data_IF_251362716601
#
_entry.id   IF_251362716601
#
_cell.length_a   1.000
_cell.length_b   1.000
_cell.length_c   1.000
_cell.angle_alpha   90.00
_cell.angle_beta   90.00
_cell.angle_gamma   90.00
#
_symmetry.space_group_name_H-M   'P 1'
#
loop_
_entity.id
_entity.type
_entity.pdbx_description
1 polymer ?
#
# COMPACT_ATOMS: atom_id res chain seq x y z
N UNK A 1 34.75 -11.15 -3.29
CA UNK A 1 34.24 -11.09 -2.72
C UNK A 1 33.75 -12.49 -1.87
N UNK A 2 33.65 -12.54 -0.24
CA UNK A 2 33.59 -13.81 -0.06
C UNK A 2 32.46 -14.15 0.15
N UNK A 3 32.77 -15.55 -1.10
CA UNK A 3 31.14 -16.54 -1.11
C UNK A 3 30.36 -16.98 -0.17
N UNK A 4 29.25 -16.57 0.41
CA UNK A 4 28.26 -17.12 1.20
C UNK A 4 27.19 -17.17 1.16
N UNK A 5 26.26 -17.83 2.14
CA UNK A 5 25.01 -17.91 1.69
C UNK A 5 24.26 -17.13 2.27
N UNK A 6 23.32 -16.04 1.49
CA UNK A 6 22.67 -14.95 1.68
C UNK A 6 21.52 -15.21 2.82
N UNK A 7 21.90 -14.14 3.46
CA UNK A 7 20.81 -14.42 4.87
C UNK A 7 20.05 -13.06 4.89
N UNK A 8 20.52 -11.97 4.55
CA UNK A 8 19.97 -10.43 3.98
C UNK A 8 19.80 -10.04 2.90
N UNK A 9 18.63 -8.95 2.76
CA UNK A 9 18.16 -8.30 1.53
C UNK A 9 19.95 -7.12 0.83
N UNK A 10 20.29 -6.85 2.05
CA UNK A 10 21.59 -6.10 1.63
C UNK A 10 22.72 -6.79 1.00
N UNK A 11 22.93 -8.34 1.39
CA UNK A 11 23.46 -9.39 0.69
C UNK A 11 23.02 -9.87 -0.68
N UNK A 12 21.77 -9.40 -0.26
CA UNK A 12 21.49 -10.05 -1.92
C UNK A 12 21.44 -9.25 -3.06
N UNK A 13 21.14 -7.46 -2.78
CA UNK A 13 21.39 -6.43 -3.96
C UNK A 13 22.83 -6.56 -4.08
N UNK A 14 23.68 -6.78 -2.78
CA UNK A 14 25.03 -6.69 -3.32
C UNK A 14 25.64 -7.59 -4.40
N UNK A 15 24.79 -9.05 -4.10
CA UNK A 15 25.17 -10.31 -5.14
C UNK A 15 24.52 -10.17 -6.04
N UNK A 16 23.53 -9.13 -6.43
CA UNK A 16 23.00 -9.22 -7.43
C UNK A 16 23.55 -7.74 -8.47
N UNK A 17 24.35 -6.89 -8.22
CA UNK A 17 25.01 -6.03 -8.47
C UNK A 17 26.32 -7.04 -9.00
N UNK A 18 26.73 -7.44 -7.92
CA UNK A 18 27.90 -8.31 -8.56
C UNK A 18 27.81 -9.30 -9.96
N UNK A 19 26.63 -9.89 -9.79
CA UNK A 19 26.26 -10.60 -11.04
C UNK A 19 26.08 -9.97 -12.29
N UNK A 20 25.25 -8.91 -12.18
CA UNK A 20 25.46 -7.76 -13.32
C UNK A 20 26.26 -7.46 -13.90
N UNK A 21 27.98 -6.99 -13.04
CA UNK A 21 29.16 -6.82 -13.52
C UNK A 21 30.26 -8.01 -13.95
N UNK A 22 29.54 -9.11 -13.43
CA UNK A 22 30.02 -10.10 -14.26
C UNK A 22 29.00 -10.65 -15.34
N UNK A 23 28.12 -10.96 -15.73
CA UNK A 23 27.55 -10.49 -16.65
C UNK A 23 27.73 -9.61 -18.24
N UNK A 24 28.33 -8.24 -17.57
CA UNK A 24 28.59 -7.82 -18.71
C UNK A 24 29.97 -7.44 -18.60
N UNK A 25 30.37 -8.19 -17.99
CA UNK A 25 31.97 -8.90 -19.00
C UNK A 25 31.89 -9.93 -19.98
N UNK A 26 30.83 -10.57 -19.40
CA UNK A 26 31.03 -11.62 -20.70
C UNK A 26 31.91 -13.19 -20.35
N UNK A 27 32.30 -13.14 -19.54
CA UNK A 27 33.64 -14.19 -18.90
C UNK A 27 33.71 -15.07 -20.02
N UNK A 28 34.25 -15.90 -20.29
CA UNK A 28 34.33 -17.11 -21.34
C UNK A 28 34.30 -18.46 -20.39
N UNK A 29 33.88 -19.73 -20.63
CA UNK A 29 33.54 -20.41 -19.67
C UNK A 29 34.53 -21.33 -18.93
N UNK A 30 35.97 -20.94 -19.08
CA UNK A 30 37.00 -21.55 -18.08
C UNK A 30 37.50 -20.49 -17.49
N UNK A 31 36.68 -19.30 -17.24
CA UNK A 31 37.29 -18.46 -16.93
C UNK A 31 36.99 -18.39 -15.12
N UNK A 32 38.00 -17.74 -14.03
CA UNK A 32 37.69 -17.55 -12.54
C UNK A 32 36.17 -17.22 -12.37
N UNK A 33 35.98 -16.25 -13.27
CA UNK A 33 34.50 -14.99 -13.25
C UNK A 33 33.52 -15.71 -14.23
N UNK A 34 33.56 -16.88 -14.59
CA UNK A 34 32.68 -17.28 -15.10
C UNK A 34 32.21 -18.17 -14.18
N UNK A 35 32.71 -19.07 -13.17
CA UNK A 35 32.96 -19.90 -11.92
C UNK A 35 32.25 -18.98 -11.20
N UNK A 36 32.43 -17.83 -10.58
CA UNK A 36 32.10 -16.79 -9.59
C UNK A 36 30.50 -16.49 -10.10
N UNK A 37 30.48 -16.24 -11.36
CA UNK A 37 28.97 -16.10 -12.14
C UNK A 37 27.99 -17.20 -12.30
N UNK A 38 28.41 -18.22 -12.32
CA UNK A 38 27.42 -19.93 -12.06
C UNK A 38 27.46 -19.51 -10.71
N UNK A 39 28.54 -19.72 -9.85
CA UNK A 39 27.82 -19.57 -8.58
C UNK A 39 27.12 -18.99 -7.71
N UNK A 40 27.26 -17.87 -7.91
CA UNK A 40 26.38 -16.47 -7.51
C UNK A 40 24.97 -16.81 -7.85
N UNK A 41 24.80 -17.15 -9.22
CA UNK A 41 23.60 -17.26 -9.84
C UNK A 41 22.84 -18.56 -9.02
N UNK A 42 23.68 -19.40 -8.61
CA UNK A 42 22.65 -20.82 -7.75
C UNK A 42 22.59 -20.08 -6.58
N UNK A 43 23.57 -19.15 -5.72
CA UNK A 43 23.09 -18.71 -4.52
C UNK A 43 21.93 -17.53 -4.60
N UNK A 44 21.83 -16.96 -5.29
CA UNK A 44 20.84 -15.92 -5.59
C UNK A 44 19.68 -16.68 -5.57
N UNK A 45 19.47 -18.17 -6.72
CA UNK A 45 18.32 -19.16 -7.02
C UNK A 45 17.74 -19.22 -6.13
N UNK A 46 18.79 -19.61 -4.69
CA UNK A 46 18.96 -20.51 -3.56
C UNK A 46 17.80 -19.48 -2.92
N UNK A 47 18.23 -17.90 -2.42
CA UNK A 47 17.53 -17.30 -1.85
C UNK A 47 16.40 -16.87 -2.03
N UNK A 48 16.15 -16.67 -3.66
CA UNK A 48 14.84 -16.49 -4.09
C UNK A 48 13.65 -17.48 -3.97
N UNK A 49 14.26 -18.63 -4.37
CA UNK A 49 13.64 -19.87 -4.14
C UNK A 49 12.67 -19.97 -2.40
N UNK A 50 13.16 -19.76 -1.17
CA UNK A 50 13.80 -19.12 -0.51
C UNK A 50 12.45 -18.13 0.35
N UNK A 51 12.54 -16.89 -0.64
CA UNK A 51 11.95 -15.60 -0.46
C UNK A 51 11.10 -15.18 -1.35
N UNK A 52 10.97 -15.88 -2.66
CA UNK A 52 10.11 -15.12 -3.78
C UNK A 52 9.33 -16.41 -4.33
N UNK A 53 7.85 -16.63 -3.97
CA UNK A 53 7.02 -17.10 -4.55
C UNK A 53 6.29 -16.99 -6.37
N UNK A 54 7.05 -17.77 -7.11
CA UNK A 54 6.57 -17.71 -8.48
C UNK A 54 5.54 -18.16 -8.38
N UNK A 55 4.55 -17.73 -8.99
CA UNK A 55 2.83 -18.14 -9.00
C UNK A 55 2.72 -18.75 -10.39
N UNK A 56 2.05 -19.86 -9.78
CA UNK A 56 1.51 -20.57 -11.21
C UNK A 56 0.74 -20.18 -12.50
N UNK A 57 1.32 -20.40 -13.38
CA UNK A 57 0.65 -20.01 -14.59
C UNK A 57 -0.67 -19.95 -14.30
N UNK A 58 -1.84 -19.56 -14.48
CA UNK A 58 -3.27 -19.42 -14.89
C UNK A 58 -3.75 -20.59 -16.07
N UNK A 59 -4.79 -21.46 -15.99
CA UNK A 59 -5.29 -22.44 -16.76
C UNK A 59 -5.00 -21.17 -18.50
N UNK A 60 -5.82 -20.40 -18.63
CA UNK A 60 -5.51 -19.59 -19.49
C UNK A 60 -4.10 -19.48 -20.41
N UNK A 61 -3.67 -19.08 -19.22
CA UNK A 61 -2.56 -18.86 -20.12
C UNK A 61 -1.40 -20.31 -20.36
N UNK A 62 -1.16 -21.26 -19.50
CA UNK A 62 -1.11 -22.27 -19.86
C UNK A 62 -1.91 -22.99 -21.36
N UNK A 63 -3.09 -22.65 -21.67
CA UNK A 63 -3.84 -23.01 -22.98
C UNK A 63 -3.27 -21.78 -24.41
N UNK A 64 -2.83 -20.69 -23.88
CA UNK A 64 -2.26 -20.08 -24.86
C UNK A 64 -0.48 -20.50 -24.95
N UNK A 65 0.18 -20.62 -24.09
CA UNK A 65 1.24 -21.10 -24.32
C UNK A 65 1.48 -22.72 -25.16
N UNK A 66 0.67 -23.03 -24.99
CA UNK A 66 0.57 -24.55 -25.65
C UNK A 66 0.31 -24.69 -27.34
N UNK A 67 -0.80 -23.68 -27.38
CA UNK A 67 -1.48 -23.05 -28.40
C UNK A 67 -0.20 -22.24 -29.43
N UNK A 68 0.56 -21.39 -29.04
CA UNK A 68 1.87 -20.90 -29.31
C UNK A 68 2.60 -22.12 -30.00
N UNK A 69 3.22 -23.12 -29.11
CA UNK A 69 3.95 -24.11 -29.44
C UNK A 69 3.28 -24.91 -30.65
N UNK A 70 2.14 -25.07 -30.70
CA UNK A 70 1.74 -26.21 -31.73
C UNK A 70 1.49 -25.37 -32.80
N UNK A 71 1.09 -24.19 -32.79
CA UNK A 71 0.90 -23.23 -34.10
C UNK A 71 -0.75 -23.22 -33.80
N UNK A 72 -1.78 -23.45 -33.13
CA UNK A 72 -3.03 -23.33 -33.09
C UNK A 72 -3.70 -21.83 -33.01
N UNK A 73 -4.24 -22.06 -33.93
CA UNK A 73 -5.45 -20.57 -33.40
C UNK A 73 -6.56 -20.76 -33.09
N UNK A 74 -7.34 -19.95 -32.12
CA UNK A 74 -8.51 -20.12 -31.32
C UNK A 74 -9.93 -20.63 -32.15
N UNK A 75 -9.86 -20.75 -33.55
CA UNK A 75 -10.68 -22.20 -34.12
C UNK A 75 -10.45 -23.21 -34.04
N UNK A 76 -9.30 -23.45 -33.82
CA UNK A 76 -8.74 -25.08 -34.09
C UNK A 76 -9.38 -25.52 -32.24
N UNK A 77 -9.92 -24.53 -31.19
CA UNK A 77 -10.21 -24.79 -29.90
C UNK A 77 -11.86 -25.19 -29.75
N UNK A 78 -12.53 -24.94 -30.78
CA UNK A 78 -13.92 -25.24 -31.31
C UNK A 78 -14.62 -26.65 -30.92
N UNK A 79 -13.59 -27.43 -30.98
CA UNK A 79 -14.20 -28.66 -30.69
C UNK A 79 -13.84 -29.33 -28.92
N UNK A 80 -13.22 -28.53 -28.21
CA UNK A 80 -13.15 -28.57 -27.10
C UNK A 80 -13.81 -28.09 -26.17
N UNK A 81 -14.12 -26.57 -26.44
CA UNK A 81 -15.12 -25.66 -26.29
C UNK A 81 -16.06 -25.65 -26.44
N UNK A 82 -16.99 -26.15 -27.60
CA UNK A 82 -17.80 -26.44 -28.40
C UNK A 82 -18.52 -25.25 -29.33
N UNK A 83 -18.14 -24.11 -28.60
CA UNK A 83 -18.34 -22.75 -29.84
C UNK A 83 -16.84 -21.13 -29.32
N UNK A 84 -17.59 -20.58 -30.57
CA UNK A 84 -16.09 -19.78 -30.55
C UNK A 84 -16.39 -18.60 -29.45
N UNK A 85 -17.75 -18.59 -29.19
CA UNK A 85 -18.42 -17.45 -28.02
C UNK A 85 -17.52 -17.98 -26.95
N UNK A 86 -17.70 -19.61 -26.88
CA UNK A 86 -17.21 -20.16 -24.81
C UNK A 86 -15.97 -19.98 -25.15
N UNK A 87 -15.11 -20.25 -26.50
CA UNK A 87 -13.65 -20.22 -26.62
C UNK A 87 -13.34 -18.39 -26.04
N UNK A 88 -13.89 -17.53 -26.73
CA UNK A 88 -13.90 -16.39 -26.15
C UNK A 88 -14.36 -15.68 -24.85
N UNK A 89 -15.45 -16.15 -24.43
CA UNK A 89 -15.79 -16.29 -23.06
C UNK A 89 -14.93 -16.82 -21.74
N UNK A 90 -13.94 -17.72 -22.29
CA UNK A 90 -13.10 -18.51 -21.33
C UNK A 90 -11.85 -17.96 -21.54
N UNK A 91 -11.12 -17.44 -22.53
CA UNK A 91 -9.76 -16.53 -22.59
C UNK A 91 -9.77 -15.46 -21.94
N UNK A 92 -10.88 -15.04 -21.77
CA UNK A 92 -11.53 -13.45 -21.38
C UNK A 92 -11.75 -13.71 -19.79
N UNK A 93 -12.21 -14.71 -19.58
CA UNK A 93 -12.50 -15.13 -17.79
C UNK A 93 -13.81 -14.92 -17.43
N UNK A 94 -14.66 -14.96 -18.48
CA UNK A 94 -16.19 -14.06 -18.46
C UNK A 94 -16.91 -15.70 -17.73
N UNK A 95 -16.13 -17.19 -18.13
CA UNK A 95 -16.73 -18.36 -17.99
C UNK A 95 -15.55 -19.21 -17.78
N UNK A 96 -15.58 -19.79 -16.34
CA UNK A 96 -14.25 -20.99 -15.88
C UNK A 96 -14.33 -22.37 -16.92
N UNK A 97 -13.14 -22.81 -16.79
CA UNK A 97 -13.40 -24.04 -17.97
C UNK A 97 -14.24 -25.23 -17.18
N UNK A 98 -15.03 -25.67 -17.75
CA UNK A 98 -15.89 -26.92 -17.51
C UNK A 98 -15.03 -28.11 -16.70
N UNK A 99 -15.49 -29.38 -16.33
CA UNK A 99 -14.83 -30.49 -16.02
C UNK A 99 -14.66 -31.05 -17.32
N UNK A 100 -15.59 -31.17 -18.31
CA UNK A 100 -15.65 -31.76 -19.44
C UNK A 100 -14.57 -31.14 -20.04
N UNK A 101 -14.70 -29.62 -20.15
CA UNK A 101 -13.29 -28.84 -20.78
C UNK A 101 -11.98 -29.19 -20.59
N UNK A 102 -11.87 -29.18 -18.87
CA UNK A 102 -10.76 -29.48 -18.38
C UNK A 102 -10.01 -30.91 -18.91
N UNK A 103 -10.72 -32.20 -19.10
CA UNK A 103 -9.99 -33.21 -19.60
C UNK A 103 -9.96 -32.97 -21.40
N UNK A 104 -10.50 -32.56 -21.50
CA UNK A 104 -10.50 -32.54 -23.25
C UNK A 104 -8.87 -31.90 -23.31
N UNK A 105 -8.82 -30.74 -23.40
CA UNK A 105 -8.18 -29.89 -22.74
C UNK A 105 -6.52 -30.39 -22.50
N UNK A 106 -6.99 -31.22 -21.28
CA UNK A 106 -5.74 -32.11 -21.03
C UNK A 106 -5.09 -32.72 -22.57
N UNK A 107 -5.92 -33.84 -22.28
CA UNK A 107 -6.10 -35.08 -23.52
C UNK A 107 -5.11 -34.23 -24.75
N UNK A 108 -6.01 -33.27 -25.02
CA UNK A 108 -5.50 -32.58 -26.58
C UNK A 108 -4.18 -32.12 -26.50
N UNK A 109 -3.98 -30.98 -25.60
CA UNK A 109 -2.85 -30.10 -25.38
C UNK A 109 -1.24 -30.74 -24.65
N UNK A 110 -1.78 -31.65 -24.00
CA UNK A 110 -1.04 -32.08 -23.03
C UNK A 110 -0.64 -31.27 -21.99
N UNK A 111 -1.44 -31.02 -21.35
CA UNK A 111 -1.51 -29.58 -19.82
C UNK A 111 -1.77 -30.54 -18.83
N UNK A 112 -0.89 -30.60 -17.77
CA UNK A 112 -0.93 -31.27 -16.43
C UNK A 112 -2.31 -30.97 -15.82
N UNK A 113 -3.37 -31.65 -15.10
CA UNK A 113 -4.26 -31.24 -14.44
C UNK A 113 -4.44 -30.64 -13.56
N UNK A 114 -3.27 -30.56 -12.91
CA UNK A 114 -3.28 -29.27 -11.66
C UNK A 114 -3.12 -27.60 -11.85
N UNK A 115 -2.38 -28.10 -13.23
CA UNK A 115 -2.44 -26.49 -13.87
C UNK A 115 -3.55 -25.94 -14.58
N UNK A 116 -4.50 -26.71 -15.16
CA UNK A 116 -5.89 -26.47 -15.39
C UNK A 116 -7.12 -26.85 -14.62
N UNK A 117 -7.24 -27.16 -13.18
CA UNK A 117 -7.64 -27.20 -11.94
C UNK A 117 -7.40 -26.43 -11.15
N UNK A 118 -5.89 -25.41 -11.37
CA UNK A 118 -5.21 -24.55 -10.58
C UNK A 118 -6.43 -23.64 -10.85
N UNK A 119 -6.93 -22.59 -9.36
CA UNK A 119 -8.12 -22.00 -9.45
C UNK A 119 -7.64 -20.64 -10.76
N UNK A 120 -8.97 -21.03 -11.74
CA UNK A 120 -8.83 -19.62 -12.65
C UNK A 120 -8.33 -18.56 -11.80
N UNK A 121 -6.99 -18.01 -12.13
CA UNK A 121 -7.04 -16.19 -12.14
C UNK A 121 -7.86 -15.84 -13.35
N UNK A 122 -9.51 -16.00 -12.97
CA UNK A 122 -10.44 -14.91 -13.32
C UNK A 122 -9.32 -13.94 -13.14
N UNK A 123 -8.83 -13.42 -14.74
CA UNK A 123 -8.99 -12.14 -14.79
C UNK A 123 -10.29 -11.34 -14.94
N UNK A 124 -10.75 -11.53 -13.31
CA UNK A 124 -11.98 -10.57 -13.35
C UNK A 124 -12.20 -9.22 -13.78
N UNK A 125 -12.80 -9.37 -14.59
CA UNK A 125 -13.56 -7.12 -14.98
C UNK A 125 -12.73 -6.87 -13.45
N UNK A 126 -12.20 -6.38 -13.19
CA UNK A 126 -11.93 -5.32 -11.98
C UNK A 126 -12.56 -4.07 -11.89
N UNK A 127 -13.22 -4.18 -12.89
CA UNK A 127 -14.32 -3.05 -13.11
C UNK A 127 -16.18 -3.39 -12.32
N UNK A 128 -16.05 -4.95 -11.96
CA UNK A 128 -17.02 -5.22 -11.25
C UNK A 128 -16.45 -4.75 -9.64
N UNK A 129 -17.40 -4.58 -8.86
CA UNK A 129 -16.87 -4.45 -7.24
C UNK A 129 -18.31 -5.34 -6.55
N UNK A 130 -16.92 -6.56 -6.09
CA UNK A 130 -18.13 -7.43 -4.72
C UNK A 130 -18.84 -6.73 -4.02
N UNK A 131 -19.70 -5.69 -4.37
CA UNK A 131 -20.99 -5.11 -3.57
C UNK A 131 -21.00 -5.73 -2.02
N UNK A 132 -21.70 -7.47 -2.23
CA UNK A 132 -21.83 -7.74 -1.15
C UNK A 132 -21.10 -8.43 0.17
N UNK A 133 -19.17 -8.08 -0.52
CA UNK A 133 -18.18 -7.57 0.57
C UNK A 133 -17.53 -6.72 1.12
N UNK A 134 -18.36 -5.92 0.49
CA UNK A 134 -18.31 -4.57 1.11
C UNK A 134 -18.63 -4.52 2.83
N UNK A 135 -18.01 -3.91 3.78
CA UNK A 135 -18.46 -3.70 4.96
C UNK A 135 -19.87 -3.13 5.40
N UNK A 136 -20.89 -3.59 5.03
CA UNK A 136 -22.47 -3.20 5.07
C UNK A 136 -22.85 -2.87 6.02
N UNK A 137 -22.36 -3.61 7.23
CA UNK A 137 -23.12 -3.35 8.82
C UNK A 137 -21.98 -2.50 9.08
N UNK A 138 -21.23 -2.46 8.93
CA UNK A 138 -20.04 -0.75 9.48
C UNK A 138 -20.53 0.44 8.78
N UNK A 139 -20.54 0.05 7.90
CA UNK A 139 -21.52 1.11 6.53
C UNK A 139 -22.66 2.30 7.29
N UNK A 140 -23.38 0.99 7.33
CA UNK A 140 -24.77 1.13 8.36
C UNK A 140 -24.80 1.88 9.46
N UNK A 141 -24.07 0.95 10.37
CA UNK A 141 -23.94 1.48 11.75
C UNK A 141 -23.08 2.97 11.78
N UNK A 142 -22.27 3.50 10.79
CA UNK A 142 -21.36 4.49 10.47
C UNK A 142 -22.60 5.63 10.01
N UNK A 143 -23.81 5.47 9.63
CA UNK A 143 -24.75 6.12 9.08
C UNK A 143 -24.01 6.37 7.04
N UNK A 144 -23.38 5.55 6.86
CA UNK A 144 -22.81 6.06 5.14
C UNK A 144 -23.91 5.05 4.36
N UNK A 145 -24.78 4.16 4.20
CA UNK A 145 -25.89 3.87 3.51
C UNK A 145 -27.05 4.08 3.83
N UNK A 146 -27.42 5.23 5.04
CA UNK A 146 -28.69 5.08 5.07
C UNK A 146 -28.94 4.25 6.75
N UNK A 147 -29.58 4.31 7.42
CA UNK A 147 -29.86 3.57 8.85
C UNK A 147 -30.39 2.85 8.50
N UNK A 148 -30.11 1.70 7.68
CA UNK A 148 -31.07 0.73 7.45
C UNK A 148 -32.21 -0.03 9.06
N UNK A 149 -32.69 -0.26 9.29
CA UNK A 149 -33.49 -0.36 10.56
C UNK A 149 -33.64 -2.12 10.12
N UNK A 150 -34.19 -2.59 8.91
CA UNK A 150 -34.37 -4.18 8.90
C UNK A 150 -33.38 -4.95 8.66
N UNK A 151 -33.38 -6.15 8.72
CA UNK A 151 -32.66 -7.48 8.97
C UNK A 151 -31.11 -7.31 7.97
N UNK A 152 -30.11 -8.25 8.91
CA UNK A 152 -29.15 -8.03 7.88
C UNK A 152 -28.31 -8.98 6.70
N UNK A 153 -29.65 -9.60 6.85
CA UNK A 153 -29.74 -9.96 5.63
C UNK A 153 -30.29 -9.52 4.29
N UNK A 154 -31.00 -8.63 4.57
CA UNK A 154 -31.98 -7.40 3.62
C UNK A 154 -30.34 -6.52 3.06
N UNK A 155 -29.80 -6.27 3.63
CA UNK A 155 -28.59 -5.18 3.59
C UNK A 155 -27.90 -5.77 2.18
N UNK A 156 -27.80 -6.96 2.19
CA UNK A 156 -26.75 -7.80 1.11
C UNK A 156 -27.61 -8.42 0.15
N UNK A 157 -28.56 -7.97 0.03
CA UNK A 157 -29.53 -7.97 -1.27
C UNK A 157 -29.76 -6.47 -1.93
N UNK A 158 -29.82 -5.08 -1.07
CA UNK A 158 -29.70 -4.19 -1.26
C UNK A 158 -27.54 -3.78 -1.33
N UNK A 159 -27.07 -4.08 -1.50
CA UNK A 159 -26.05 -3.87 -1.16
C UNK A 159 -25.13 -3.15 -2.43
N UNK A 160 -25.37 -3.16 -3.58
CA UNK A 160 -25.09 -2.35 -4.60
C UNK A 160 -26.25 -1.43 -4.31
N UNK A 161 -27.72 -1.14 -4.34
CA UNK A 161 -28.44 0.35 -4.37
C UNK A 161 -27.65 0.83 -3.31
N UNK A 162 -27.57 0.87 -1.98
CA UNK A 162 -27.01 1.13 -0.71
C UNK A 162 -25.49 2.15 -0.81
N UNK A 163 -24.74 1.31 -1.89
CA UNK A 163 -23.33 1.67 -1.32
C UNK A 163 -22.76 2.21 -2.98
N UNK A 164 -23.97 1.89 -3.57
CA UNK A 164 -23.48 2.25 -5.33
C UNK A 164 -23.21 4.07 -5.13
N UNK A 165 -23.63 4.59 -4.79
CA UNK A 165 -23.50 6.18 -4.68
C UNK A 165 -21.99 6.52 -4.09
N UNK A 166 -21.72 6.27 -2.89
CA UNK A 166 -20.72 6.26 -2.17
C UNK A 166 -19.49 5.74 -3.46
N UNK A 167 -19.69 5.03 -3.93
CA UNK A 167 -18.19 4.35 -4.79
C UNK A 167 -18.42 5.42 -5.98
N UNK A 168 -19.05 5.60 -6.48
CA UNK A 168 -19.91 6.37 -7.80
C UNK A 168 -18.98 8.00 -7.44
N UNK A 169 -19.38 8.53 -6.05
CA UNK A 169 -18.65 9.55 -5.81
C UNK A 169 -16.97 9.45 -5.58
N UNK A 170 -16.27 8.01 -5.31
CA UNK A 170 -15.08 8.29 -5.01
C UNK A 170 -14.94 8.18 -6.44
N UNK A 171 -14.94 7.15 -7.54
CA UNK A 171 -14.53 6.95 -8.85
C UNK A 171 -14.95 8.75 -9.48
N UNK A 172 -15.89 9.58 -9.32
CA UNK A 172 -15.99 10.63 -10.15
C UNK A 172 -15.09 11.72 -9.49
N UNK A 173 -14.59 11.97 -7.87
CA UNK A 173 -13.67 12.89 -8.01
C UNK A 173 -11.99 12.13 -7.51
N UNK A 174 -11.95 11.05 -7.28
CA UNK A 174 -10.80 10.58 -7.20
C UNK A 174 -10.44 10.47 -8.75
N UNK A 175 -8.92 10.49 -8.65
CA UNK A 175 -8.23 10.06 -9.19
C UNK A 175 -7.91 8.20 -8.89
N UNK A 176 -8.47 7.58 -9.91
CA UNK A 176 -8.47 5.88 -9.34
C UNK A 176 -7.96 5.28 -8.11
N UNK A 177 -8.29 4.91 -6.98
CA UNK A 177 -7.29 4.63 -5.85
C UNK A 177 -6.52 3.45 -6.40
N UNK A 178 -5.14 3.76 -6.08
CA UNK A 178 -4.11 3.06 -5.64
C UNK A 178 -4.15 1.95 -4.42
N UNK A 179 -4.36 1.50 -4.40
CA UNK A 179 -4.53 0.07 -3.50
C UNK A 179 -2.96 0.29 -1.98
N UNK A 180 -2.45 1.44 -1.77
CA UNK A 180 -1.64 1.45 -0.99
C UNK A 180 -1.44 2.56 0.36
N UNK A 181 -2.12 1.37 1.12
CA UNK A 181 -1.08 1.65 2.11
C UNK A 181 -1.86 0.46 3.81
N UNK A 182 -1.62 -1.07 2.87
CA UNK A 182 -1.14 -1.80 3.55
C UNK A 182 -0.04 -1.91 4.19
N UNK A 183 0.89 -1.35 5.04
CA UNK A 183 2.49 -1.07 5.53
C UNK A 183 2.69 -2.59 5.09
N UNK A 184 3.69 -2.75 4.74
CA UNK A 184 4.95 -4.12 4.56
C UNK A 184 4.76 -4.92 5.74
N UNK A 185 3.59 -4.38 6.93
CA UNK A 185 2.83 -5.63 7.29
C UNK A 185 2.33 -6.38 6.14
N UNK A 186 2.23 -6.52 4.87
CA UNK A 186 1.54 -7.60 4.20
C UNK A 186 2.89 -8.59 4.19
N UNK A 187 3.94 -8.35 3.89
CA UNK A 187 4.71 -9.54 4.36
C UNK A 187 5.13 -10.19 5.94
N UNK A 188 4.74 -9.28 6.88
CA UNK A 188 4.95 -9.51 7.71
C UNK A 188 3.70 -10.09 8.43
N UNK A 189 2.29 -9.73 8.13
CA UNK A 189 1.19 -10.28 8.42
C UNK A 189 0.67 -11.53 7.60
N UNK A 190 0.47 -12.48 8.69
CA UNK A 190 0.06 -14.06 7.82
C UNK A 190 -1.52 -14.03 7.32
N UNK A 191 -2.18 -12.52 7.11
CA UNK A 191 -3.46 -12.49 6.66
C UNK A 191 -3.61 -11.08 5.74
N UNK A 192 -4.39 -11.49 4.77
CA UNK A 192 -4.51 -11.06 3.53
C UNK A 192 -5.40 -9.96 3.79
N UNK A 193 -5.02 -8.36 3.55
CA UNK A 193 -5.55 -7.33 3.62
C UNK A 193 -7.13 -7.42 2.80
N UNK A 194 -7.91 -6.63 3.35
CA UNK A 194 -9.36 -6.75 2.66
C UNK A 194 -9.38 -5.50 1.83
N UNK A 195 -9.24 -6.20 0.51
CA UNK A 195 -10.11 -4.83 -0.32
C UNK A 195 -11.17 -3.96 -0.36
N UNK A 196 -11.91 -4.63 -0.22
CA UNK A 196 -13.49 -4.27 0.14
C UNK A 196 -13.74 -3.59 1.11
N UNK A 197 -13.15 -3.70 2.34
CA UNK A 197 -12.56 -2.54 3.57
C UNK A 197 -12.08 -1.42 3.04
N UNK A 198 -11.35 -1.40 2.31
CA UNK A 198 -10.25 -0.65 1.54
C UNK A 198 -11.19 0.46 1.21
N UNK A 199 -11.49 -0.36 0.29
CA UNK A 199 -12.44 1.03 -1.00
C UNK A 199 -13.12 1.69 -0.01
N UNK A 200 -14.27 0.99 0.09
CA UNK A 200 -15.17 1.72 1.11
C UNK A 200 -14.80 2.62 2.31
N UNK A 201 -13.40 2.25 2.99
CA UNK A 201 -12.68 3.45 4.43
C UNK A 201 -12.14 5.12 2.95
N UNK A 202 -11.58 4.29 1.50
CA UNK A 202 -11.27 5.34 0.57
C UNK A 202 -12.36 6.12 0.50
N UNK A 203 -13.37 5.63 -0.46
CA UNK A 203 -14.88 6.22 -0.27
C UNK A 203 -15.22 6.99 0.62
N UNK A 204 -15.03 6.52 1.86
CA UNK A 204 -15.58 7.77 2.94
C UNK A 204 -14.45 8.95 2.98
N UNK A 205 -13.39 8.38 3.18
CA UNK A 205 -12.26 9.65 2.98
C UNK A 205 -12.44 10.94 1.88
N UNK A 206 -12.81 10.29 0.70
CA UNK A 206 -13.41 10.80 0.03
C UNK A 206 -14.18 12.05 0.15
N UNK A 207 -15.36 10.94 0.24
CA UNK A 207 -16.84 11.94 0.39
C UNK A 207 -16.50 12.99 1.75
N UNK A 208 -15.58 12.80 2.52
CA UNK A 208 -15.95 13.70 3.66
C UNK A 208 -14.88 15.12 3.28
N UNK A 209 -13.88 14.20 2.20
CA UNK A 209 -12.94 15.71 1.60
C UNK A 209 -13.66 16.77 0.73
N UNK A 210 -14.71 15.71 -0.43
CA UNK A 210 -15.53 16.74 -1.33
C UNK A 210 -16.42 17.69 -0.30
N UNK A 211 -17.00 17.20 0.70
CA UNK A 211 -18.11 18.07 1.55
C UNK A 211 -17.35 18.84 2.80
N UNK A 212 -15.85 19.12 2.34
CA UNK A 212 -15.40 19.91 3.35
C UNK A 212 -14.19 20.92 2.46
N UNK A 213 -14.78 21.88 2.55
CA UNK A 213 -13.98 23.14 1.16
C UNK A 213 -12.64 23.49 2.07
N UNK A 214 -11.83 23.32 1.17
CA UNK A 214 -10.32 24.27 1.67
C UNK A 214 -10.82 25.16 1.70
N UNK A 215 -9.85 26.28 2.40
CA UNK A 215 -9.89 27.68 2.21
C UNK A 215 -9.10 28.42 0.95
N UNK A 216 -7.84 27.67 0.45
CA UNK A 216 -7.28 27.88 -0.77
C UNK A 216 -6.96 26.88 -2.04
N UNK A 217 -6.17 26.99 -2.74
CA UNK A 217 -6.39 26.07 -3.90
C UNK A 217 -4.61 25.42 -3.34
N UNK A 218 -4.55 24.03 -3.90
CA UNK A 218 -3.10 23.30 -3.58
C UNK A 218 -2.15 23.89 -3.83
N UNK A 219 -1.02 24.43 -2.87
CA UNK A 219 0.47 24.68 -2.88
C UNK A 219 1.25 23.65 -2.79
N UNK A 220 2.39 23.71 -3.69
CA UNK A 220 3.55 22.50 -3.31
C UNK A 220 3.92 22.76 -1.93
N UNK A 221 4.02 21.22 -1.62
CA UNK A 221 4.55 21.26 -0.08
C UNK A 221 6.09 20.89 -0.64
N UNK A 222 7.11 21.57 0.43
CA UNK A 222 8.55 21.24 0.27
C UNK A 222 8.79 20.81 1.66
N UNK A 223 10.09 20.50 2.48
CA UNK A 223 10.70 20.19 3.78
C UNK A 223 10.56 20.36 4.62
N UNK A 224 10.52 21.94 4.27
CA UNK A 224 10.33 23.29 4.76
C UNK A 224 9.13 23.73 5.75
N UNK A 225 7.94 23.19 5.00
CA UNK A 225 6.88 23.10 4.93
C UNK A 225 6.38 22.22 6.29
N UNK A 226 7.29 20.84 5.65
CA UNK A 226 6.73 19.60 6.93
C UNK A 226 7.38 19.86 7.61
N UNK A 227 8.38 20.48 8.10
CA UNK A 227 9.56 20.86 9.10
C UNK A 227 8.16 21.64 9.87
N UNK A 228 8.04 22.96 9.49
CA UNK A 228 6.60 23.55 10.39
C UNK A 228 5.27 22.87 10.85
N UNK A 229 5.04 22.03 10.17
CA UNK A 229 4.04 21.04 10.46
C UNK A 229 4.49 20.42 11.87
N UNK A 230 5.61 19.46 11.79
CA UNK A 230 6.43 19.02 12.82
C UNK A 230 6.26 19.87 14.21
N UNK A 231 7.05 20.66 13.86
CA UNK A 231 7.04 22.26 14.95
C UNK A 231 5.43 22.22 15.62
N UNK A 232 4.50 22.19 14.83
CA UNK A 232 3.41 22.26 16.03
C UNK A 232 3.11 21.17 17.19
N UNK A 233 3.77 19.87 17.12
CA UNK A 233 3.79 19.12 18.01
C UNK A 233 4.24 19.44 19.50
N UNK A 234 4.91 20.31 19.54
CA UNK A 234 5.02 21.04 20.86
C UNK A 234 3.51 22.32 21.78
N UNK A 235 2.63 22.01 20.48
CA UNK A 235 1.68 23.42 20.76
C UNK A 235 0.49 22.76 21.25
N UNK A 236 0.00 23.06 22.23
CA UNK A 236 -0.92 22.38 23.29
C UNK A 236 -2.49 22.26 22.08
N UNK A 237 -2.59 23.06 21.23
CA UNK A 237 -3.44 22.44 19.55
C UNK A 237 -2.99 22.23 18.41
N UNK A 238 -1.58 21.55 18.60
CA UNK A 238 -0.60 21.16 17.55
C UNK A 238 -1.57 20.47 16.62
N UNK A 239 -2.44 19.61 16.75
CA UNK A 239 -2.72 18.58 15.95
C UNK A 239 -4.07 19.78 14.98
N UNK A 240 -4.62 20.60 15.46
CA UNK A 240 -5.73 21.18 14.82
C UNK A 240 -4.46 21.91 14.14
N UNK A 241 -3.87 22.82 14.80
CA UNK A 241 -2.70 23.97 13.76
C UNK A 241 -2.37 23.69 12.52
N UNK A 242 -1.96 21.68 12.86
CA UNK A 242 -1.27 20.61 11.39
C UNK A 242 -2.46 20.82 10.76
N UNK A 243 -3.81 20.53 11.01
CA UNK A 243 -5.08 20.29 10.14
C UNK A 243 -5.46 21.62 9.52
N UNK A 244 -5.27 22.88 10.45
CA UNK A 244 -5.65 24.33 9.41
C UNK A 244 -4.13 24.83 8.65
N UNK A 245 -3.20 24.34 8.71
CA UNK A 245 -1.90 25.02 7.95
C UNK A 245 -2.12 24.14 6.77
N UNK A 246 -2.67 22.95 6.78
CA UNK A 246 -2.56 21.96 5.55
C UNK A 246 -3.82 22.36 4.84
N UNK A 247 -4.72 22.81 5.80
CA UNK A 247 -6.38 23.14 4.76
C UNK A 247 -6.04 24.91 3.71
N UNK A 248 -4.81 25.38 4.80
CA UNK A 248 -4.51 27.04 4.00
C UNK A 248 -3.76 26.71 2.88
N UNK A 249 -2.68 25.45 3.20
CA UNK A 249 -2.28 24.80 1.78
C UNK A 249 -2.54 23.98 0.53
N UNK A 250 -4.35 23.83 0.70
CA UNK A 250 -4.83 22.96 -0.03
C UNK A 250 -4.66 22.11 0.07
N UNK A 251 -4.61 20.73 1.06
CA UNK A 251 -4.74 19.66 1.27
C UNK A 251 -5.55 19.34 2.36
N UNK A 252 -6.30 18.12 2.11
CA UNK A 252 -7.16 17.76 2.99
C UNK A 252 -6.76 17.03 4.36
N UNK A 253 -6.88 16.84 5.32
CA UNK A 253 -6.78 16.14 6.38
C UNK A 253 -8.17 15.45 7.16
N UNK A 254 -8.28 14.63 6.47
CA UNK A 254 -9.26 13.35 7.31
C UNK A 254 -8.70 12.64 7.61
N UNK A 255 -9.58 12.61 8.98
CA UNK A 255 -9.82 11.11 9.90
C UNK A 255 -10.88 10.65 10.03
N UNK A 256 -10.24 8.93 9.60
CA UNK A 256 -11.38 8.03 9.69
C UNK A 256 -11.06 7.04 10.11
N UNK A 257 -11.88 6.08 11.03
CA UNK A 257 -11.31 4.87 12.22
C UNK A 257 -11.02 3.88 10.78
N UNK A 258 -10.30 2.98 10.94
CA UNK A 258 -10.07 1.69 10.00
C UNK A 258 -11.61 1.22 10.19
N UNK A 259 -11.40 0.10 9.26
CA UNK A 259 -12.17 -1.09 8.71
C UNK A 259 -11.47 -2.37 9.56
N UNK A 260 -12.10 -3.21 10.18
CA UNK A 260 -11.45 -4.64 10.33
C UNK A 260 -10.61 -4.85 9.31
N UNK A 261 -9.22 -5.33 9.49
CA UNK A 261 -8.44 -6.34 8.06
C UNK A 261 -8.07 -5.12 7.12
N UNK A 262 -8.08 -4.24 7.32
CA UNK A 262 -7.70 -2.88 6.24
C UNK A 262 -6.36 -2.44 6.63
N UNK A 263 -5.37 -2.92 8.61
CA UNK A 263 -4.32 -2.39 8.35
C UNK A 263 -4.21 -1.01 8.53
N UNK A 264 -4.57 -0.40 7.87
CA UNK A 264 -4.12 0.81 7.31
C UNK A 264 -4.00 1.71 8.48
N UNK A 265 -2.83 2.89 8.25
CA UNK A 265 -2.96 3.57 9.77
C UNK A 265 -2.96 5.12 8.82
N UNK A 266 -2.75 5.59 7.51
CA UNK A 266 -3.15 6.31 6.67
C UNK A 266 -2.54 6.31 5.07
N UNK A 267 -3.08 6.99 4.56
CA UNK A 267 -3.09 7.44 2.77
C UNK A 267 -3.05 8.48 3.16
N UNK A 268 -2.35 8.74 1.83
CA UNK A 268 -2.74 9.70 0.89
C UNK A 268 -3.21 9.36 -0.60
N UNK A 269 -4.16 10.60 -1.34
CA UNK A 269 -4.86 10.22 -2.27
C UNK A 269 -4.56 11.46 -2.98
N UNK A 270 -5.50 11.54 -4.47
CA UNK A 270 -5.86 12.74 -4.92
C UNK A 270 -6.89 12.96 -5.77
N UNK A 271 -7.62 13.76 -5.54
CA UNK A 271 -8.78 14.80 -6.48
C UNK A 271 -8.29 14.74 -7.97
N UNK A 272 -8.85 14.62 -8.58
CA UNK A 272 -9.25 14.78 -10.56
C UNK A 272 -8.78 16.46 -10.62
N UNK A 273 -8.96 17.28 -9.77
CA UNK A 273 -8.30 18.27 -9.82
C UNK A 273 -6.84 18.98 -9.22
N UNK A 274 -6.31 17.68 -9.01
CA UNK A 274 -5.23 18.14 -8.60
C UNK A 274 -4.93 18.50 -6.59
N UNK A 275 -5.86 18.27 -5.94
CA UNK A 275 -6.30 18.52 -4.62
C UNK A 275 -5.97 16.90 -4.02
N UNK A 276 -4.57 17.44 -3.24
CA UNK A 276 -4.53 16.06 -1.96
C UNK A 276 -4.97 16.19 -0.65
N UNK A 277 -5.71 14.69 -0.50
CA UNK A 277 -6.17 14.41 0.54
C UNK A 277 -5.05 13.14 1.04
N UNK A 278 -5.16 13.63 2.44
CA UNK A 278 -4.16 12.80 3.89
C UNK A 278 -5.26 12.32 4.39
N UNK A 279 -5.45 11.18 4.08
CA UNK A 279 -6.83 10.02 4.94
C UNK A 279 -5.88 9.65 6.23
N UNK A 280 -5.97 9.53 7.55
CA UNK A 280 -5.71 8.89 8.16
C UNK A 280 -6.94 7.77 9.66
N UNK A 281 -6.36 6.94 9.78
CA UNK A 281 -7.42 6.22 10.99
C UNK A 281 -6.75 6.10 12.22
N UNK A 282 -5.93 6.93 12.66
CA UNK A 282 -5.51 6.88 13.86
C UNK A 282 -5.81 5.53 14.92
N UNK A 283 -5.40 4.17 14.34
CA UNK A 283 -5.54 2.47 14.60
C UNK A 283 -4.79 3.08 15.64
N UNK A 284 -3.25 3.71 15.66
CA UNK A 284 -2.60 3.58 16.78
C UNK A 284 -2.77 4.88 17.50
N UNK A 285 -4.01 5.18 18.57
CA UNK A 285 -4.52 6.20 18.77
C UNK A 285 -3.03 7.23 20.13
N UNK A 286 -1.95 7.96 18.94
CA UNK A 286 -0.92 7.96 20.24
C UNK A 286 -0.26 9.21 19.29
N UNK A 287 0.52 9.89 19.48
CA UNK A 287 0.89 10.91 19.04
C UNK A 287 2.37 11.00 18.25
N UNK A 288 3.28 10.29 18.82
CA UNK A 288 4.31 9.57 17.99
C UNK A 288 3.76 9.01 16.78
N UNK A 289 2.94 8.36 16.55
CA UNK A 289 2.27 7.40 15.26
C UNK A 289 1.63 8.77 14.60
N UNK A 290 0.67 9.45 15.19
CA UNK A 290 -0.04 10.33 14.36
C UNK A 290 0.83 11.30 13.73
N UNK A 291 2.27 11.84 14.28
CA UNK A 291 3.22 12.58 13.49
C UNK A 291 4.15 12.05 12.74
N UNK A 292 4.06 10.61 12.89
CA UNK A 292 4.78 9.76 11.84
C UNK A 292 4.00 9.71 10.57
N UNK A 293 2.63 9.13 10.86
CA UNK A 293 2.29 8.82 9.80
C UNK A 293 2.12 9.95 8.61
N UNK A 294 1.50 11.15 9.70
CA UNK A 294 1.23 12.70 8.96
C UNK A 294 2.59 13.28 8.10
N UNK A 295 3.87 13.29 8.53
CA UNK A 295 5.09 13.22 8.33
C UNK A 295 4.87 12.27 6.41
N UNK A 296 5.22 10.72 6.70
CA UNK A 296 4.96 10.12 5.78
C UNK A 296 4.13 10.62 3.96
N UNK A 297 2.70 10.59 5.13
CA UNK A 297 2.29 11.17 3.64
C UNK A 297 2.59 12.86 3.29
N UNK A 298 2.85 13.16 4.00
CA UNK A 298 3.32 14.20 3.39
C UNK A 298 3.94 14.27 2.14
N UNK A 299 5.60 13.30 2.93
CA UNK A 299 6.73 12.99 1.86
C UNK A 299 6.23 12.31 0.40
N UNK A 300 4.78 11.68 0.54
CA UNK A 300 4.55 11.08 -0.70
C UNK A 300 3.79 11.73 -1.35
N UNK A 301 3.13 12.79 -0.99
CA UNK A 301 2.81 14.22 -1.96
C UNK A 301 3.77 15.12 -1.91
N UNK A 302 4.49 15.56 -0.97
CA UNK A 302 6.51 16.29 -1.67
C UNK A 302 6.92 15.43 -2.75
N UNK A 303 6.87 14.44 -2.82
CA UNK A 303 8.36 13.69 -3.69
C UNK A 303 7.37 13.20 -5.06
N UNK A 304 5.66 13.28 -5.28
CA UNK A 304 4.73 13.04 -6.30
C UNK A 304 4.69 14.22 -7.23
N UNK A 305 4.31 15.21 -6.33
CA UNK A 305 3.69 16.45 -7.22
C UNK A 305 5.08 17.45 -7.01
N UNK A 306 6.53 16.95 -7.21
CA UNK A 306 7.76 17.96 -7.97
C UNK A 306 8.09 17.28 -9.56
N UNK A 307 7.38 15.85 -9.69
CA UNK A 307 8.33 15.53 -10.85
C UNK A 307 7.54 16.01 -11.65
N UNK A 308 8.25 16.80 -12.86
CA UNK A 308 7.90 17.87 -14.32
C UNK A 308 7.38 16.87 -15.34
N UNK A 309 7.01 15.49 -14.89
CA UNK A 309 7.08 14.53 -15.68
C UNK A 309 5.23 14.37 -15.59
N UNK A 310 4.51 14.29 -16.63
CA UNK A 310 2.84 13.76 -16.16
C UNK A 310 2.78 12.89 -15.97
N UNK A 311 3.72 11.80 -14.84
CA UNK A 311 3.81 10.52 -14.04
C UNK A 311 3.11 10.69 -12.75
N UNK A 312 1.97 11.64 -12.30
CA UNK A 312 1.33 12.15 -11.31
C UNK A 312 0.66 10.97 -11.15
N UNK A 313 -0.27 10.83 -12.66
CA UNK A 313 -0.99 9.24 -12.14
C UNK A 313 -0.36 8.02 -11.75
N UNK A 314 1.06 8.14 -12.22
CA UNK A 314 1.23 6.76 -12.70
C UNK A 314 2.26 6.22 -11.14
N UNK A 315 2.34 6.93 -10.20
CA UNK A 315 2.39 7.18 -8.71
C UNK A 315 1.67 6.52 -8.00
N UNK A 316 0.35 6.92 -8.35
CA UNK A 316 -0.11 7.54 -7.77
C UNK A 316 -1.83 6.17 -8.08
N UNK A 317 -1.89 6.08 -9.22
CA UNK A 317 -3.01 5.14 -9.37
C UNK A 317 -2.59 3.31 -9.41
N UNK A 318 -1.44 2.88 -9.29
CA UNK A 318 -1.23 1.97 -9.76
C UNK A 318 -1.87 1.58 -10.90
N UNK A 319 -1.95 2.20 -11.87
CA UNK A 319 -2.52 1.89 -13.12
C UNK A 319 -1.90 0.95 -13.79
N UNK A 320 -2.22 0.17 -14.26
CA UNK A 320 -1.40 -0.85 -14.96
C UNK A 320 -0.43 -0.84 -15.83
N UNK A 321 0.23 0.23 -15.76
CA UNK A 321 1.02 0.79 -16.61
C UNK A 321 3.02 0.29 -15.42
N UNK A 322 3.38 -1.06 -15.76
CA UNK A 322 4.69 -1.33 -15.84
C UNK A 322 5.35 -1.30 -14.48
N UNK A 323 5.04 -0.71 -13.47
CA UNK A 323 5.76 -0.69 -11.82
C UNK A 323 5.73 -1.56 -11.11
N UNK A 324 6.97 -1.98 -10.91
CA UNK A 324 7.37 -3.68 -10.20
C UNK A 324 7.19 -3.41 -8.56
N UNK A 325 6.72 -4.49 -8.30
CA UNK A 325 6.47 -4.67 -6.27
C UNK A 325 7.61 -4.08 -6.12
N UNK A 326 8.83 -4.33 -6.45
CA UNK A 326 10.34 -3.70 -5.87
C UNK A 326 10.59 -2.04 -6.24
N UNK A 327 10.00 -1.58 -7.32
CA UNK A 327 9.70 -0.34 -7.17
C UNK A 327 8.84 0.47 -6.48
N UNK A 328 7.71 -0.26 -5.87
CA UNK A 328 6.72 0.32 -4.57
C UNK A 328 7.59 0.45 -3.45
N UNK A 329 8.28 -0.58 -3.08
CA UNK A 329 8.90 -1.22 -1.87
C UNK A 329 10.12 0.19 -1.99
N UNK A 330 10.55 0.61 -2.98
CA UNK A 330 11.85 1.84 -2.81
C UNK A 330 11.28 2.68 -2.04
N UNK A 331 9.92 3.24 -3.03
CA UNK A 331 9.32 4.63 -2.72
C UNK A 331 9.19 4.37 -1.14
N UNK A 332 8.61 3.54 -0.71
CA UNK A 332 8.44 3.04 0.37
C UNK A 332 9.16 3.35 1.43
N UNK A 333 9.93 2.99 0.93
CA UNK A 333 11.56 2.77 2.11
C UNK A 333 12.04 4.63 1.91
N UNK A 334 12.25 5.02 0.75
CA UNK A 334 12.44 6.50 1.06
C UNK A 334 11.57 7.20 1.43
N UNK A 335 10.51 7.07 1.65
CA UNK A 335 8.81 8.25 1.88
C UNK A 335 9.66 7.82 3.62
N UNK A 336 9.97 6.69 4.40
CA UNK A 336 10.03 6.40 5.77
C UNK A 336 11.75 7.07 5.89
N UNK A 337 12.25 6.62 4.89
CA UNK A 337 13.47 7.36 5.16
C UNK A 337 14.12 9.15 5.74
N UNK A 338 13.51 9.40 4.56
CA UNK A 338 13.14 11.16 4.40
C UNK A 338 11.86 11.42 5.57
N UNK A 339 11.00 11.04 6.05
CA UNK A 339 9.96 10.99 7.00
C UNK A 339 11.07 11.02 8.52
N UNK A 340 11.57 10.04 9.00
CA UNK A 340 12.88 9.58 9.93
C UNK A 340 13.50 11.08 9.78
N UNK A 341 13.75 11.14 9.11
CA UNK A 341 15.53 12.65 9.06
C UNK A 341 14.14 14.06 9.17
N UNK A 342 13.28 14.09 8.38
CA UNK A 342 12.44 15.20 8.62
C UNK A 342 11.96 15.15 10.37
N UNK A 343 11.23 14.20 10.91
CA UNK A 343 11.05 14.33 12.25
C UNK A 343 12.32 14.37 13.37
N UNK A 344 13.16 13.82 12.92
CA UNK A 344 14.60 13.73 13.75
C UNK A 344 15.77 13.93 12.37
N UNK A 345 16.41 14.90 12.80
CA UNK A 345 17.47 14.93 12.12
C UNK A 345 18.86 13.93 11.89
N UNK A 346 18.76 13.60 11.11
CA UNK A 346 19.89 12.14 11.31
C UNK A 346 21.13 12.22 12.52
N UNK A 347 21.85 13.99 11.59
CA UNK A 347 22.63 14.14 12.63
C UNK A 347 22.21 14.52 14.12
N UNK A 348 21.35 14.43 14.56
CA UNK A 348 20.89 14.87 15.86
C UNK A 348 20.86 13.57 16.45
N UNK A 349 20.11 12.52 15.44
CA UNK A 349 19.28 10.88 16.03
C UNK A 349 21.16 10.10 16.05
N UNK A 350 22.00 10.59 15.39
CA UNK A 350 23.09 9.52 15.27
C UNK A 350 24.11 10.08 16.74
N UNK A 351 24.37 11.02 16.49
CA UNK A 351 24.94 11.92 18.37
C UNK A 351 24.26 10.85 19.65
N UNK A 352 23.01 11.05 19.81
CA UNK A 352 22.02 10.03 21.06
C UNK A 352 21.55 9.13 20.51
N UNK A 353 22.05 8.33 19.40
CA UNK A 353 21.57 6.44 19.48
C UNK A 353 22.84 6.13 20.07
N UNK A 354 23.54 6.41 20.11
CA UNK A 354 24.43 5.11 21.55
C UNK A 354 23.99 5.46 22.74
N UNK A 355 23.00 6.50 23.14
CA UNK A 355 22.36 5.92 24.48
C UNK A 355 21.30 6.10 24.53
N UNK A 356 20.50 5.68 23.71
CA UNK A 356 18.87 5.53 22.90
C UNK A 356 18.23 4.38 24.33
N UNK A 357 19.36 3.25 24.46
CA UNK A 357 19.20 2.47 25.14
C UNK A 357 18.71 2.15 26.43
N UNK A 358 19.62 3.17 26.94
CA UNK A 358 19.49 3.54 28.24
C UNK A 358 18.92 5.22 28.75
N UNK A 359 18.28 5.99 27.66
CA UNK A 359 18.13 7.23 28.09
C UNK A 359 16.86 6.87 28.48
N UNK A 360 17.07 8.28 29.83
CA UNK A 360 16.09 8.31 30.79
C UNK A 360 15.20 9.66 30.28
N UNK A 361 14.08 9.86 31.05
CA UNK A 361 12.97 10.55 30.10
C UNK A 361 13.50 12.14 30.09
N UNK A 362 14.14 12.65 31.25
CA UNK A 362 14.63 14.08 30.79
C UNK A 362 15.68 14.20 29.80
N UNK A 363 16.57 12.82 29.23
CA UNK A 363 17.38 13.21 28.20
C UNK A 363 16.50 13.24 27.26
N UNK A 364 15.67 12.29 26.85
CA UNK A 364 14.08 12.62 26.24
C UNK A 364 13.95 13.86 25.93
N UNK A 365 13.90 14.49 26.85
CA UNK A 365 13.27 15.70 26.70
C UNK A 365 14.07 16.86 26.89
N UNK A 366 15.53 16.26 26.57
CA UNK A 366 16.23 17.43 26.57
C UNK A 366 16.32 17.31 25.09
N UNK A 367 16.18 16.63 24.02
CA UNK A 367 16.52 16.08 22.56
C UNK A 367 15.29 16.88 22.07
N UNK A 368 14.10 16.48 22.70
CA UNK A 368 12.97 16.92 21.96
C UNK A 368 12.81 18.83 22.16
N UNK A 369 13.50 19.26 22.97
CA UNK A 369 13.31 20.28 23.07
C UNK A 369 14.56 21.40 22.45
N UNK A 370 15.86 20.61 22.20
CA UNK A 370 16.23 21.15 21.13
C UNK A 370 16.10 21.19 19.92
N UNK A 371 15.32 20.27 19.77
CA UNK A 371 14.49 19.86 18.44
C UNK A 371 13.62 21.01 18.29
N UNK A 372 12.66 21.34 19.23
CA UNK A 372 11.19 22.09 18.93
C UNK A 372 10.32 20.85 18.33
N UNK A 373 10.51 19.98 18.99
CA UNK A 373 9.63 18.91 19.01
C UNK A 373 9.08 18.10 19.98
N UNK A 374 7.85 17.39 19.92
CA UNK A 374 7.11 16.78 21.27
C UNK A 374 7.50 15.23 21.82
N UNK A 375 8.36 15.25 23.05
CA UNK A 375 9.04 14.14 23.29
C UNK A 375 8.07 12.82 23.05
N UNK A 376 7.47 12.57 22.47
CA UNK A 376 6.78 11.59 21.91
C UNK A 376 7.20 10.90 20.94
N UNK A 377 7.76 12.28 20.00
CA UNK A 377 8.22 11.39 18.65
C UNK A 377 9.45 11.01 19.04
N UNK A 378 10.86 11.33 19.74
CA UNK A 378 11.99 10.73 19.61
C UNK A 378 11.50 9.26 20.56
N UNK A 379 10.29 9.13 21.70
CA UNK A 379 9.95 7.87 21.84
C UNK A 379 9.72 7.44 21.58
N UNK A 380 9.09 7.44 20.21
CA UNK A 380 8.28 6.41 19.43
C UNK A 380 9.08 5.81 18.46
N UNK A 381 10.33 6.93 18.13
CA UNK A 381 11.83 6.35 17.43
C UNK A 381 12.67 5.36 17.87
N UNK A 382 12.20 5.75 19.33
CA UNK A 382 13.40 4.66 20.63
C UNK A 382 12.81 3.37 20.59
N UNK A 383 11.23 3.46 20.46
CA UNK A 383 10.85 1.93 20.62
C UNK A 383 10.56 0.94 19.28
N UNK A 384 10.53 1.64 18.04
CA UNK A 384 10.92 1.50 16.92
C UNK A 384 11.91 0.81 16.90
N UNK A 385 13.31 1.11 16.76
CA UNK A 385 14.49 0.99 16.65
C UNK A 385 15.16 -0.38 17.81
N UNK A 386 14.30 -0.34 19.23
CA UNK A 386 14.96 -1.46 19.76
C UNK A 386 13.76 -2.21 20.11
N UNK A 387 12.78 -2.27 19.24
CA UNK A 387 11.40 -3.22 19.21
C UNK A 387 11.12 -3.16 20.49
N UNK A 388 10.90 -2.60 21.52
CA UNK A 388 10.93 -2.09 22.60
C UNK A 388 9.67 -1.64 23.35
N UNK A 389 8.23 -2.03 22.70
CA UNK A 389 7.27 -0.95 23.07
C UNK A 389 6.64 -1.03 23.99
N UNK A 390 7.00 -1.97 24.82
CA UNK A 390 6.46 -1.33 26.35
C UNK A 390 7.30 -0.14 27.29
N UNK A 391 8.06 0.56 26.41
CA UNK A 391 9.03 1.90 27.10
C UNK A 391 8.11 2.72 26.49
N UNK A 392 8.29 3.92 27.62
CA UNK A 392 7.76 5.70 27.52
C UNK A 392 6.55 5.57 27.37
N UNK A 393 5.54 4.20 27.92
CA UNK A 393 4.26 4.70 27.41
C UNK A 393 3.25 6.22 28.03
N UNK A 394 3.82 6.91 29.03
CA UNK A 394 3.21 7.95 29.47
C UNK A 394 3.90 8.84 28.46
N UNK A 395 4.98 8.68 27.74
CA UNK A 395 5.46 9.89 26.65
C UNK A 395 4.73 9.98 25.36
N UNK A 396 3.86 8.78 25.27
CA UNK A 396 3.43 8.62 23.85
C UNK A 396 2.28 9.37 23.44
N UNK A 397 1.35 9.99 24.54
CA UNK A 397 0.34 10.59 24.35
C UNK A 397 -0.68 10.16 23.94
N UNK A 398 -0.65 8.79 24.20
CA UNK A 398 -2.43 7.85 24.13
C UNK A 398 -3.47 8.61 24.25
N UNK A 399 -4.24 8.27 22.96
CA UNK A 399 -5.37 8.94 23.93
C UNK A 399 -5.94 10.31 22.65
N UNK A 400 -4.86 10.84 22.61
CA UNK A 400 -4.63 11.87 22.71
C UNK A 400 -5.55 13.19 21.19
N UNK A 401 -4.91 12.06 19.96
CA UNK A 401 -5.51 12.44 18.49
C UNK A 401 -6.84 12.26 18.24
N UNK A 402 -7.40 10.97 19.18
CA UNK A 402 -8.89 10.50 18.74
C UNK A 402 -10.17 11.33 19.17
N UNK A 403 -9.01 12.14 20.90
CA UNK A 403 -10.43 12.93 21.52
C UNK A 403 -9.96 14.32 20.82
N UNK A 404 -9.15 14.81 20.22
CA UNK A 404 -8.96 16.03 19.30
C UNK A 404 -9.61 16.32 18.24
N UNK A 405 -9.93 15.14 17.69
CA UNK A 405 -10.64 15.03 16.15
C UNK A 405 -12.21 14.44 15.99
N UNK A 406 -12.54 14.28 17.78
CA UNK A 406 -13.96 13.14 17.57
C UNK A 406 -15.04 14.41 17.41
N UNK A 407 -14.42 16.07 17.86
CA UNK A 407 -15.21 16.87 17.78
C UNK A 407 -16.16 17.60 16.55
N UNK A 408 -14.62 16.82 16.02
CA UNK A 408 -15.23 17.83 14.24
C UNK A 408 -16.30 16.29 13.47
N UNK A 409 -16.75 15.30 14.18
CA UNK A 409 -16.93 14.23 13.13
C UNK A 409 -18.46 14.11 14.14
N UNK A 410 -19.25 15.07 14.53
CA UNK A 410 -20.76 15.43 14.49
C UNK A 410 -20.79 16.37 13.87
N UNK A 411 -20.81 16.91 13.01
CA UNK A 411 -21.15 18.02 11.73
C UNK A 411 -21.40 17.14 10.71
N UNK A 412 -21.23 16.20 10.42
CA UNK A 412 -21.17 15.48 8.63
C UNK A 412 -22.21 14.53 9.12
N UNK A 413 -23.62 14.43 9.50
CA UNK A 413 -24.78 13.47 9.36
C UNK A 413 -25.76 14.39 8.93
#
# INVERSE_FOLDING_TARGET
MELKVLKTRDEYLAALDRLKDLMDQNPSPETPAFDELEVLALILKDYEKKHCFIAKPSPVEAIKFRMEQMGLSRKDLVPYFGSPSRISEVFSGKRKLSKRMIREIHEALDIPLDTLVGESQSVKDESSIDWEKLPLKELNLRGWIGKYKDKVSDLREYAEELTKPLIEQLNEHCVTPAYHRGSLASAHYKNKVDSHALLAWQAIVVSKAVNNPLYNKYLPVDRNFIELIVQQSIMNNGLNNAKELLNKRGIHLIIEKHFKNTYLDGAAMLLKEGTPIIGMTLRQNRLDNFWFTLVHELVHVMNDLNSDSGSFLDSFLGEKGNRSEVENTEIEIAADTISEDILIPTDAWERFRPQMAKASIEKIAGLAAQLRIHPSIIAGRIRYETANYGRYAKLLGNGIPQKCFMNDSNSAV
#
